data_IF_898216783826
#
_entry.id   IF_898216783826
#
_cell.length_a   1.000
_cell.length_b   1.000
_cell.length_c   1.000
_cell.angle_alpha   90.00
_cell.angle_beta   90.00
_cell.angle_gamma   90.00
#
_symmetry.space_group_name_H-M   'P 1'
#
loop_
_entity.id
_entity.type
_entity.pdbx_description
1 polymer ?
#
# COMPACT_ATOMS: atom_id res chain seq x y z
N UNK A 1 -37.00 28.09 -2.83
CA UNK A 1 -35.58 27.37 -1.53
C UNK A 1 -34.85 28.76 -0.97
N UNK A 2 -34.85 28.14 0.51
CA UNK A 2 -33.70 29.39 1.23
C UNK A 2 -32.21 29.19 0.56
N UNK A 3 -31.99 30.60 0.33
CA UNK A 3 -30.29 30.70 0.02
C UNK A 3 -29.72 29.76 1.01
N UNK A 4 -28.63 28.83 0.65
CA UNK A 4 -27.28 28.84 1.47
C UNK A 4 -26.61 29.98 2.08
N UNK A 5 -26.64 31.15 1.15
CA UNK A 5 -26.34 31.92 1.57
C UNK A 5 -26.71 32.84 2.90
N UNK A 6 -28.03 32.66 2.96
CA UNK A 6 -28.68 33.16 4.86
C UNK A 6 -28.83 32.41 5.55
N UNK A 7 -27.44 31.51 5.47
CA UNK A 7 -27.01 30.53 6.45
C UNK A 7 -25.53 31.40 7.98
N UNK A 8 -24.83 32.55 6.85
CA UNK A 8 -23.74 32.65 7.33
C UNK A 8 -24.18 34.26 7.51
N UNK A 9 -23.58 34.87 8.25
CA UNK A 9 -23.65 36.65 8.60
C UNK A 9 -21.85 36.72 8.25
N UNK A 10 -20.87 36.05 7.84
CA UNK A 10 -20.02 36.45 7.27
C UNK A 10 -19.48 37.13 6.03
N UNK A 11 -19.31 38.53 6.25
CA UNK A 11 -19.21 39.60 5.29
C UNK A 11 -18.06 39.13 4.18
N UNK A 12 -17.22 38.26 4.10
CA UNK A 12 -16.30 37.44 3.35
C UNK A 12 -16.35 36.47 2.52
N UNK A 13 -17.43 35.71 2.92
CA UNK A 13 -17.98 34.43 2.51
C UNK A 13 -19.38 35.48 1.32
N UNK A 14 -19.73 36.05 2.08
CA UNK A 14 -21.05 37.17 1.34
C UNK A 14 -20.31 37.87 0.00
N UNK A 15 -19.24 38.04 0.24
CA UNK A 15 -18.51 39.23 -0.50
C UNK A 15 -18.04 37.92 -1.98
N UNK A 16 -18.00 37.49 -1.66
CA UNK A 16 -17.91 35.94 -2.76
C UNK A 16 -18.93 35.90 -3.62
N UNK A 17 -19.92 35.73 -2.95
CA UNK A 17 -21.69 34.92 -3.86
C UNK A 17 -21.46 35.48 -5.00
N UNK A 18 -21.56 36.80 -5.79
CA UNK A 18 -21.83 37.12 -6.97
C UNK A 18 -21.02 36.51 -7.69
N UNK A 19 -19.62 35.85 -7.26
CA UNK A 19 -19.02 34.89 -7.98
C UNK A 19 -19.28 33.59 -7.64
N UNK A 20 -19.49 33.28 -6.99
CA UNK A 20 -19.53 31.69 -6.59
C UNK A 20 -21.06 31.15 -7.17
N UNK A 21 -22.52 32.56 -7.82
CA UNK A 21 -23.31 32.23 -8.11
C UNK A 21 -23.31 32.54 -9.70
N UNK A 22 -22.35 32.86 -10.21
CA UNK A 22 -21.67 33.43 -11.45
C UNK A 22 -22.13 32.22 -12.74
N UNK A 23 -22.72 32.85 -14.20
CA UNK A 23 -22.91 32.12 -15.22
C UNK A 23 -21.50 31.46 -15.24
N UNK A 24 -20.32 31.95 -15.68
CA UNK A 24 -19.09 31.42 -16.20
C UNK A 24 -18.73 30.46 -14.82
N UNK A 25 -18.04 28.93 -15.28
CA UNK A 25 -18.12 28.33 -14.79
C UNK A 25 -16.38 28.58 -14.03
N UNK A 26 -15.31 28.89 -14.70
CA UNK A 26 -14.22 29.24 -14.26
C UNK A 26 -14.18 30.44 -12.90
N UNK A 27 -15.08 31.58 -13.25
CA UNK A 27 -15.66 32.26 -12.55
C UNK A 27 -15.88 32.03 -11.12
N UNK A 28 -16.81 30.63 -11.30
CA UNK A 28 -17.54 29.71 -10.08
C UNK A 28 -16.24 29.38 -9.27
N UNK A 29 -15.63 28.65 -10.72
CA UNK A 29 -14.23 27.81 -9.70
C UNK A 29 -12.92 28.49 -9.07
N UNK A 30 -12.60 29.70 -10.15
CA UNK A 30 -12.09 30.86 -8.82
C UNK A 30 -12.44 31.11 -7.68
N UNK A 31 -13.73 31.43 -7.18
CA UNK A 31 -14.03 31.99 -6.12
C UNK A 31 -14.35 30.43 -5.27
N UNK A 32 -14.41 29.24 -5.77
CA UNK A 32 -14.38 27.90 -4.71
C UNK A 32 -12.90 28.22 -3.72
N UNK A 33 -12.00 28.25 -4.72
CA UNK A 33 -10.30 28.46 -4.22
C UNK A 33 -10.53 29.63 -3.47
N UNK A 34 -11.01 30.91 -3.37
CA UNK A 34 -10.85 31.89 -3.02
C UNK A 34 -11.64 31.98 -1.53
N UNK A 35 -13.05 31.07 -1.10
CA UNK A 35 -13.44 30.68 -0.62
C UNK A 35 -13.09 29.59 0.49
N UNK A 36 -12.39 28.65 0.19
CA UNK A 36 -11.95 27.27 1.02
C UNK A 36 -10.13 28.11 1.46
N UNK A 37 -9.66 29.40 1.08
CA UNK A 37 -8.35 30.43 1.43
C UNK A 37 -8.70 30.90 2.87
N UNK A 38 -10.51 31.30 3.20
CA UNK A 38 -10.98 31.66 3.92
C UNK A 38 -10.48 30.76 5.29
N UNK A 39 -10.65 29.50 5.21
CA UNK A 39 -10.19 28.37 5.69
C UNK A 39 -11.59 28.95 7.19
N UNK A 40 -12.95 29.21 6.93
CA UNK A 40 -13.98 29.56 7.53
C UNK A 40 -15.14 28.47 7.12
N UNK A 41 -15.68 27.56 8.38
CA UNK A 41 -16.46 26.30 8.52
C UNK A 41 -17.41 26.69 7.82
N UNK A 42 -18.09 28.06 8.23
CA UNK A 42 -19.34 28.51 7.04
C UNK A 42 -19.59 28.12 5.37
N UNK A 43 -18.46 28.23 5.32
CA UNK A 43 -17.87 28.18 3.16
C UNK A 43 -18.08 26.95 2.53
N UNK A 44 -17.99 25.91 3.96
CA UNK A 44 -18.20 24.41 3.85
C UNK A 44 -19.51 23.98 3.10
N UNK A 45 -20.41 24.63 3.57
CA UNK A 45 -22.10 24.47 2.94
C UNK A 45 -22.05 25.03 1.58
N UNK A 46 -21.36 25.77 1.07
CA UNK A 46 -21.32 26.38 -0.42
C UNK A 46 -20.22 25.08 -1.13
N UNK A 47 -18.87 24.68 -0.77
CA UNK A 47 -18.45 23.76 -1.23
C UNK A 47 -19.07 22.71 -1.30
N UNK A 48 -19.59 21.85 -0.41
CA UNK A 48 -20.52 21.00 -0.84
C UNK A 48 -22.01 20.48 -1.61
N UNK A 49 -22.82 22.06 -1.52
CA UNK A 49 -23.29 22.32 -2.49
C UNK A 49 -23.04 22.18 -4.04
N UNK A 50 -22.09 23.10 -4.55
CA UNK A 50 -21.48 23.16 -5.28
C UNK A 50 -20.87 21.67 -5.68
N UNK A 51 -20.43 20.91 -4.99
CA UNK A 51 -20.21 19.19 -5.11
C UNK A 51 -20.82 18.68 -5.37
N UNK A 52 -22.24 18.56 -5.05
CA UNK A 52 -23.28 17.96 -5.67
C UNK A 52 -24.29 18.44 -6.52
N UNK A 53 -23.96 19.75 -6.67
CA UNK A 53 -24.96 20.32 -7.80
C UNK A 53 -24.55 21.25 -8.95
N UNK A 54 -23.16 21.64 -8.93
CA UNK A 54 -22.82 22.68 -10.13
C UNK A 54 -23.01 21.92 -11.61
N UNK A 55 -23.38 22.65 -12.42
CA UNK A 55 -23.34 22.18 -13.45
C UNK A 55 -22.30 21.37 -14.26
N UNK A 56 -20.67 22.29 -14.13
CA UNK A 56 -19.87 22.03 -14.20
C UNK A 56 -19.02 21.09 -14.08
N UNK A 57 -18.25 20.33 -14.30
CA UNK A 57 -18.06 19.25 -13.47
C UNK A 57 -16.48 19.60 -13.00
N UNK A 58 -15.76 20.47 -13.32
CA UNK A 58 -14.63 21.35 -13.16
C UNK A 58 -14.65 22.08 -11.97
N UNK A 59 -16.11 22.81 -11.56
CA UNK A 59 -16.26 23.23 -10.36
C UNK A 59 -16.56 22.28 -9.38
N UNK A 60 -17.60 21.03 -10.15
CA UNK A 60 -17.73 19.76 -9.00
C UNK A 60 -16.67 19.27 -8.34
N UNK A 61 -15.38 19.16 -9.67
CA UNK A 61 -13.92 18.46 -9.27
C UNK A 61 -13.17 19.21 -8.01
N UNK A 62 -13.52 20.80 -8.40
CA UNK A 62 -12.56 21.84 -7.31
C UNK A 62 -13.10 21.48 -6.22
N UNK A 63 -14.56 21.68 -6.03
CA UNK A 63 -15.39 21.43 -4.67
C UNK A 63 -15.12 20.56 -3.77
N UNK A 64 -14.50 19.01 -4.82
CA UNK A 64 -13.97 17.94 -4.01
C UNK A 64 -12.47 17.77 -3.45
N UNK A 65 -11.93 19.01 -4.20
CA UNK A 65 -10.61 18.59 -3.64
C UNK A 65 -10.49 19.89 -2.36
N UNK A 66 -10.98 20.73 -2.80
CA UNK A 66 -10.76 21.88 -1.28
C UNK A 66 -11.38 21.35 -0.05
N UNK A 67 -12.47 19.93 -0.17
CA UNK A 67 -12.63 19.45 0.90
C UNK A 67 -12.10 18.49 1.36
N UNK A 68 -10.75 18.55 1.36
CA UNK A 68 -10.04 17.20 1.71
C UNK A 68 -9.59 17.60 3.04
N UNK A 69 -9.66 18.84 3.38
CA UNK A 69 -8.85 19.05 5.14
C UNK A 69 -10.59 19.01 6.15
N UNK A 70 -11.09 18.76 5.30
CA UNK A 70 -12.97 18.85 6.27
C UNK A 70 -13.44 17.75 6.44
N UNK A 71 -13.43 17.00 8.38
CA UNK A 71 -13.97 15.71 8.20
C UNK A 71 -15.35 15.52 8.88
N UNK A 72 -16.08 16.64 8.75
CA UNK A 72 -17.21 17.21 9.48
C UNK A 72 -18.26 16.07 8.59
N UNK A 73 -18.88 14.82 9.72
CA UNK A 73 -20.23 13.91 8.52
C UNK A 73 -20.81 14.83 7.32
N UNK A 74 -21.20 15.63 7.55
CA UNK A 74 -21.96 15.98 5.95
C UNK A 74 -20.54 16.06 4.78
N UNK A 75 -19.64 17.03 5.04
CA UNK A 75 -18.62 16.99 4.20
C UNK A 75 -18.30 15.45 3.50
N UNK A 76 -18.06 14.85 4.67
CA UNK A 76 -17.29 13.57 4.11
C UNK A 76 -17.93 12.47 3.34
N UNK A 77 -19.72 12.76 4.00
CA UNK A 77 -20.80 12.17 2.94
C UNK A 77 -20.73 12.22 1.26
N UNK A 78 -20.58 13.96 1.44
CA UNK A 78 -20.99 14.19 -0.32
C UNK A 78 -19.12 14.37 -0.66
N UNK A 79 -18.37 14.23 -0.24
CA UNK A 79 -17.08 13.56 -1.09
C UNK A 79 -17.39 11.85 -1.25
N UNK A 80 -18.57 10.98 -0.34
CA UNK A 80 -18.54 9.36 -0.97
C UNK A 80 -19.51 9.85 -1.98
N UNK A 81 -20.63 10.32 -2.02
CA UNK A 81 -21.50 10.35 -2.98
C UNK A 81 -20.96 10.59 -4.12
N UNK A 82 -20.62 11.52 -4.26
CA UNK A 82 -18.73 12.08 -5.37
C UNK A 82 -18.47 11.17 -6.05
N UNK A 83 -18.05 10.08 -5.29
CA UNK A 83 -18.12 8.87 -6.12
C UNK A 83 -18.51 7.77 -7.24
N UNK A 84 -19.80 8.66 -7.54
CA UNK A 84 -20.77 8.05 -8.31
C UNK A 84 -20.96 9.16 -9.34
N UNK A 85 -20.03 10.07 -9.22
CA UNK A 85 -20.52 11.47 -9.39
C UNK A 85 -20.04 10.21 -11.56
N UNK A 86 -20.72 11.76 -12.71
CA UNK A 86 -20.94 11.10 -14.08
C UNK A 86 -19.30 11.61 -14.57
N UNK A 87 -18.79 12.32 -14.19
CA UNK A 87 -17.46 12.95 -14.57
C UNK A 87 -16.19 11.68 -14.08
N UNK A 88 -15.40 11.15 -14.26
CA UNK A 88 -14.00 10.92 -13.60
C UNK A 88 -13.28 11.73 -13.07
N UNK A 89 -12.98 12.99 -13.62
CA UNK A 89 -12.61 13.71 -12.58
C UNK A 89 -13.13 14.09 -11.30
N UNK A 90 -14.37 14.41 -11.18
CA UNK A 90 -14.62 14.39 -9.72
C UNK A 90 -14.73 13.04 -9.22
N UNK A 91 -14.83 12.11 -9.79
CA UNK A 91 -14.73 10.96 -8.75
C UNK A 91 -13.36 10.45 -8.44
N UNK A 92 -12.10 10.97 -9.40
CA UNK A 92 -10.91 10.60 -8.60
C UNK A 92 -10.40 11.78 -7.92
N UNK A 93 -11.23 13.00 -7.69
CA UNK A 93 -11.03 13.97 -6.77
C UNK A 93 -11.50 13.68 -5.83
N UNK A 94 -12.68 13.08 -5.56
CA UNK A 94 -13.31 12.40 -4.21
C UNK A 94 -12.79 12.02 -3.77
N UNK A 95 -12.19 10.98 -4.13
CA UNK A 95 -11.45 9.26 -3.98
C UNK A 95 -9.91 9.89 -3.38
N UNK A 96 -9.39 10.60 -4.15
CA UNK A 96 -8.54 11.62 -3.46
C UNK A 96 -8.42 11.88 -2.03
N UNK A 97 -9.31 12.70 -1.96
CA UNK A 97 -9.52 13.93 -0.93
C UNK A 97 -10.38 12.85 0.58
N UNK A 98 -10.95 11.89 0.44
CA UNK A 98 -11.55 10.90 1.39
C UNK A 98 -9.83 10.13 1.89
N UNK A 99 -9.08 9.75 0.91
CA UNK A 99 -7.74 8.79 1.72
C UNK A 99 -6.99 10.07 1.98
N UNK A 100 -6.83 11.02 2.09
CA UNK A 100 -6.12 12.01 2.69
C UNK A 100 -7.07 12.80 4.75
N UNK A 101 -8.10 11.94 4.63
CA UNK A 101 -9.08 12.01 5.85
C UNK A 101 -7.83 11.43 7.51
N UNK A 102 -8.21 12.16 8.45
CA UNK A 102 -7.68 11.35 9.28
C UNK A 102 -8.35 11.07 10.55
N UNK A 103 -8.98 11.25 11.21
CA UNK A 103 -10.60 10.93 11.99
C UNK A 103 -11.22 9.62 11.73
N UNK A 104 -11.55 8.67 12.49
CA UNK A 104 -12.14 7.93 12.90
C UNK A 104 -13.25 8.27 12.75
N UNK A 105 -14.30 9.50 12.55
CA UNK A 105 -15.73 9.66 12.67
C UNK A 105 -15.86 9.61 11.21
N UNK A 106 -14.66 10.07 9.98
CA UNK A 106 -14.83 9.94 8.69
C UNK A 106 -14.55 8.31 8.30
N UNK A 107 -14.44 7.27 9.12
CA UNK A 107 -13.86 6.23 8.70
C UNK A 107 -15.53 5.28 8.78
N UNK A 108 -16.50 5.64 9.82
CA UNK A 108 -18.00 5.48 10.03
C UNK A 108 -19.01 6.08 8.71
N UNK A 109 -18.53 7.05 8.41
CA UNK A 109 -18.97 7.46 7.08
C UNK A 109 -18.92 7.04 5.44
N UNK A 110 -17.40 6.43 5.99
CA UNK A 110 -17.10 5.94 4.62
C UNK A 110 -16.89 3.84 4.72
N UNK A 111 -17.10 3.58 5.84
CA UNK A 111 -17.90 2.23 5.77
C UNK A 111 -19.29 1.43 5.17
N UNK A 112 -20.13 2.58 4.85
CA UNK A 112 -21.02 1.62 4.39
C UNK A 112 -21.23 1.47 2.74
N UNK A 113 -19.96 2.44 2.13
CA UNK A 113 -19.57 2.50 0.70
C UNK A 113 -18.69 0.97 0.34
N UNK A 114 -18.39 0.48 0.91
CA UNK A 114 -17.43 -0.90 0.71
C UNK A 114 -18.36 -2.32 0.20
N UNK A 115 -19.83 -2.22 0.51
CA UNK A 115 -20.76 -3.02 -0.24
C UNK A 115 -21.25 -2.46 -1.48
N UNK A 116 -20.57 -1.21 -2.00
CA UNK A 116 -21.94 -0.40 -3.18
C UNK A 116 -21.48 -1.11 -4.65
N UNK A 117 -22.61 -1.02 -5.10
CA UNK A 117 -22.56 -2.02 -6.27
C UNK A 117 -21.17 -1.87 -7.21
N UNK A 118 -20.83 -0.47 -7.34
CA UNK A 118 -19.62 0.21 -8.48
C UNK A 118 -18.47 -0.37 -7.78
N UNK A 119 -17.47 -1.08 -8.68
CA UNK A 119 -16.43 -1.53 -8.60
C UNK A 119 -15.27 -0.27 -8.02
N UNK A 120 -15.31 0.66 -8.34
CA UNK A 120 -14.76 2.15 -8.08
C UNK A 120 -14.70 2.40 -6.99
N UNK A 121 -15.89 2.66 -6.31
CA UNK A 121 -16.77 3.30 -5.24
C UNK A 121 -16.20 2.02 -4.39
N UNK A 122 -15.89 0.70 -4.36
CA UNK A 122 -15.80 -0.11 -3.20
C UNK A 122 -13.96 -0.02 -3.04
N UNK A 123 -13.16 0.49 -4.50
CA UNK A 123 -12.24 0.53 -3.98
C UNK A 123 -11.74 1.91 -3.29
N UNK A 124 -12.19 2.82 -3.83
CA UNK A 124 -11.89 3.65 -3.12
C UNK A 124 -12.10 4.27 -1.46
N UNK A 125 -13.27 3.34 -1.25
CA UNK A 125 -14.05 3.42 0.58
C UNK A 125 -12.63 2.36 1.16
N UNK A 126 -12.53 1.40 0.33
CA UNK A 126 -11.53 0.35 1.54
C UNK A 126 -9.80 1.18 1.34
N UNK A 127 -9.34 2.17 0.25
CA UNK A 127 -8.45 2.72 0.43
C UNK A 127 -8.57 3.67 1.62
N UNK A 128 -9.69 4.11 1.60
CA UNK A 128 -9.65 5.38 2.47
C UNK A 128 -9.58 4.79 3.98
N UNK A 129 -10.02 3.75 4.30
CA UNK A 129 -10.41 3.18 5.51
C UNK A 129 -9.13 2.25 5.79
N UNK A 130 -7.80 2.32 4.54
CA UNK A 130 -6.76 1.79 5.10
C UNK A 130 -5.93 2.87 5.64
N UNK A 131 -5.62 4.08 4.63
CA UNK A 131 -5.33 5.18 5.20
C UNK A 131 -5.72 5.72 6.40
N UNK A 132 -7.17 5.33 7.00
CA UNK A 132 -7.44 5.92 8.31
C UNK A 132 -6.89 5.09 9.41
N UNK A 133 -6.87 3.72 8.95
CA UNK A 133 -6.54 2.30 9.67
C UNK A 133 -7.91 2.47 10.39
N UNK A 134 -8.88 2.23 10.16
CA UNK A 134 -10.25 2.27 10.92
C UNK A 134 -10.38 1.07 11.05
N UNK A 135 -10.56 0.25 12.16
CA UNK A 135 -10.22 -1.34 12.72
C UNK A 135 -11.92 -1.48 12.54
N UNK A 136 -13.26 -0.77 12.41
CA UNK A 136 -13.99 -1.30 12.60
C UNK A 136 -13.99 -1.73 10.72
N UNK A 137 -13.60 -1.33 9.79
CA UNK A 137 -12.96 -1.96 8.48
C UNK A 137 -12.56 -3.55 8.15
N UNK A 138 -12.44 -3.92 9.48
CA UNK A 138 -12.21 -5.31 9.03
C UNK A 138 -12.90 -6.67 8.79
N UNK A 139 -14.34 -6.48 9.39
CA UNK A 139 -15.20 -6.89 8.98
C UNK A 139 -15.67 -7.54 7.49
N UNK A 140 -15.63 -6.01 6.81
CA UNK A 140 -16.27 -5.84 5.87
C UNK A 140 -14.90 -5.91 4.51
N UNK A 141 -13.67 -5.82 5.06
CA UNK A 141 -12.46 -6.00 4.74
C UNK A 141 -12.06 -7.55 3.99
N UNK A 142 -12.67 -8.58 5.51
CA UNK A 142 -12.55 -9.83 5.15
C UNK A 142 -13.81 -10.49 4.21
N UNK A 143 -15.04 -10.13 4.45
CA UNK A 143 -15.82 -10.34 3.56
C UNK A 143 -15.50 -10.02 1.58
N UNK A 144 -14.22 -8.95 1.32
CA UNK A 144 -14.15 -8.40 0.62
C UNK A 144 -12.67 -9.38 -0.10
N UNK A 145 -12.48 -9.93 0.68
CA UNK A 145 -11.70 -11.33 0.09
C UNK A 145 -12.20 -12.16 -1.08
N UNK A 146 -13.81 -12.12 -0.80
CA UNK A 146 -13.58 -12.99 -2.23
C UNK A 146 -14.56 -11.62 -3.37
N UNK A 147 -14.51 -10.64 -3.49
CA UNK A 147 -14.86 -9.82 -4.33
C UNK A 147 -14.73 -10.44 -5.66
N UNK A 148 -15.54 -10.16 -6.86
CA UNK A 148 -15.63 -10.55 -8.29
C UNK A 148 -14.11 -9.93 -8.67
N UNK A 149 -14.18 -8.67 -8.29
CA UNK A 149 -13.05 -7.66 -8.83
C UNK A 149 -11.55 -7.96 -8.04
N UNK A 150 -10.63 -8.01 -8.72
CA UNK A 150 -9.37 -8.48 -8.10
C UNK A 150 -8.56 -6.79 -7.37
N UNK A 151 -8.98 -5.48 -7.86
CA UNK A 151 -8.61 -4.61 -7.67
C UNK A 151 -9.02 -4.40 -6.00
N UNK A 152 -10.57 -4.64 -5.97
CA UNK A 152 -11.41 -4.73 -4.60
C UNK A 152 -11.01 -5.80 -3.63
N UNK A 153 -10.52 -7.08 -3.98
CA UNK A 153 -9.93 -8.04 -3.13
C UNK A 153 -8.24 -7.49 -2.47
N UNK A 154 -7.69 -6.99 -3.72
CA UNK A 154 -6.55 -6.94 -3.21
C UNK A 154 -6.39 -4.97 -2.14
N UNK A 155 -7.39 -4.25 -2.19
CA UNK A 155 -7.13 -2.89 -1.54
C UNK A 155 -7.89 -3.58 -0.01
N UNK A 156 -8.51 -4.94 -0.21
CA UNK A 156 -9.24 -5.31 1.38
C UNK A 156 -8.17 -6.67 1.99
N UNK A 157 -7.24 -6.78 1.05
CA UNK A 157 -5.95 -7.21 1.35
C UNK A 157 -5.11 -6.20 2.18
N UNK A 158 -4.89 -5.38 1.73
CA UNK A 158 -4.58 -4.07 2.08
C UNK A 158 -4.57 -3.50 3.36
N UNK A 159 -6.57 -3.40 3.70
CA UNK A 159 -6.90 -3.24 5.05
C UNK A 159 -6.47 -3.88 5.92
N UNK A 160 -6.85 -5.72 5.72
CA UNK A 160 -5.89 -6.18 6.66
C UNK A 160 -4.88 -6.58 7.00
N UNK A 161 -3.67 -5.66 6.21
CA UNK A 161 -2.32 -5.96 6.51
C UNK A 161 -2.03 -4.74 7.38
N UNK A 162 -3.11 -3.70 6.92
CA UNK A 162 -2.54 -2.74 7.62
C UNK A 162 -2.68 -2.67 9.12
N UNK A 163 -4.02 -3.02 9.47
CA UNK A 163 -4.53 -3.31 10.34
C UNK A 163 -4.20 -4.72 11.56
N UNK A 164 -3.55 -5.35 10.90
CA UNK A 164 -2.64 -7.24 11.19
C UNK A 164 -3.57 -7.52 11.61
N UNK A 165 -4.84 -8.20 11.28
CA UNK A 165 -5.80 -9.28 11.26
C UNK A 165 -5.39 -10.11 11.38
N UNK A 166 -5.12 -10.61 12.44
CA UNK A 166 -4.16 -12.02 12.41
C UNK A 166 -5.44 -13.44 12.03
N UNK A 167 -6.57 -13.33 12.46
CA UNK A 167 -7.70 -14.05 12.19
C UNK A 167 -7.40 -13.94 10.79
N UNK A 168 -7.24 -13.32 9.54
CA UNK A 168 -7.22 -13.08 8.23
C UNK A 168 -6.51 -14.39 8.11
N UNK A 169 -4.82 -14.51 8.48
CA UNK A 169 -4.09 -15.52 7.97
C UNK A 169 -4.67 -16.71 7.01
N UNK A 170 -5.54 -17.45 6.97
CA UNK A 170 -5.65 -18.66 6.16
C UNK A 170 -6.39 -18.27 5.14
N UNK A 171 -7.16 -16.53 4.49
CA UNK A 171 -8.09 -16.82 3.65
C UNK A 171 -7.04 -16.14 3.07
N UNK A 172 -5.86 -14.96 3.45
CA UNK A 172 -4.64 -14.26 2.78
C UNK A 172 -3.79 -15.45 2.81
N UNK A 173 -3.67 -16.60 2.70
CA UNK A 173 -2.67 -17.45 2.60
C UNK A 173 -3.30 -18.45 1.21
N UNK A 174 -4.76 -18.63 1.20
CA UNK A 174 -5.35 -19.13 0.38
C UNK A 174 -5.38 -18.35 -1.09
N UNK A 175 -5.54 -16.75 -0.53
CA UNK A 175 -5.57 -15.97 -1.87
C UNK A 175 -4.12 -15.81 -2.36
N UNK A 176 -2.71 -15.86 -1.71
CA UNK A 176 -1.93 -15.95 -1.99
C UNK A 176 -1.18 -17.54 -2.99
N UNK A 177 -1.82 -18.39 -2.52
CA UNK A 177 -2.06 -19.82 -3.52
C UNK A 177 -2.74 -19.51 -4.48
N UNK A 178 -4.12 -18.96 -4.79
CA UNK A 178 -5.18 -19.85 -5.53
C UNK A 178 -5.77 -18.47 -6.27
N UNK A 179 -5.53 -17.40 -6.00
CA UNK A 179 -5.91 -15.99 -6.66
C UNK A 179 -5.44 -16.13 -8.45
N UNK A 180 -6.50 -15.74 -9.20
CA UNK A 180 -6.69 -15.71 -11.03
C UNK A 180 -5.83 -14.55 -10.80
N UNK A 181 -5.78 -13.45 -10.26
CA UNK A 181 -4.68 -12.13 -10.18
C UNK A 181 -3.43 -12.66 -9.39
N UNK A 182 -2.72 -11.78 -10.52
CA UNK A 182 -1.16 -11.37 -10.00
C UNK A 182 -0.48 -10.36 -8.54
N UNK A 183 -1.44 -9.69 -9.28
CA UNK A 183 -1.36 -8.86 -7.82
C UNK A 183 -2.03 -9.15 -6.46
N UNK A 184 -3.68 -9.55 -6.61
CA UNK A 184 -3.56 -10.23 -5.13
C UNK A 184 -2.96 -11.33 -4.83
N UNK A 185 -2.55 -12.35 -5.46
CA UNK A 185 -1.63 -13.00 -4.89
C UNK A 185 -0.46 -12.61 -4.22
N UNK A 186 0.16 -11.78 -4.98
CA UNK A 186 1.78 -10.80 -4.48
C UNK A 186 1.27 -9.85 -3.37
N UNK A 187 0.21 -9.00 -3.23
CA UNK A 187 -0.50 -8.55 -1.90
C UNK A 187 -0.83 -9.58 -1.04
N UNK A 188 -1.45 -10.31 -1.32
CA UNK A 188 -1.74 -11.67 0.03
C UNK A 188 -0.36 -12.21 1.08
N UNK A 189 0.92 -12.44 -0.36
CA UNK A 189 1.89 -13.03 0.14
C UNK A 189 2.69 -11.88 0.81
N UNK A 190 2.74 -10.78 0.40
CA UNK A 190 3.10 -9.69 1.47
C UNK A 190 2.47 -9.98 2.71
N UNK A 191 1.13 -9.97 2.82
CA UNK A 191 0.10 -9.92 4.18
C UNK A 191 0.62 -10.98 5.05
N UNK A 192 0.89 -12.04 4.25
CA UNK A 192 1.80 -13.18 4.89
C UNK A 192 2.78 -12.75 6.11
N UNK A 193 3.10 -11.66 5.78
CA UNK A 193 4.67 -11.17 6.53
C UNK A 193 3.87 -10.76 8.27
N UNK A 194 2.39 -10.97 8.18
CA UNK A 194 1.80 -10.32 9.85
C UNK A 194 2.30 -11.39 11.04
N UNK A 195 2.36 -13.00 10.18
CA UNK A 195 2.55 -13.60 10.97
C UNK A 195 3.93 -14.25 11.62
N UNK A 196 3.71 -14.47 12.58
CA UNK A 196 5.31 -14.15 13.57
C UNK A 196 5.89 -15.80 13.47
N UNK A 197 4.39 -16.78 13.02
CA UNK A 197 4.84 -18.26 13.40
C UNK A 197 4.75 -19.29 12.14
N UNK A 198 5.44 -20.40 12.29
CA UNK A 198 5.07 -21.17 10.67
C UNK A 198 4.33 -21.94 9.95
N UNK A 199 2.99 -20.98 10.47
CA UNK A 199 1.73 -21.33 9.99
C UNK A 199 1.56 -21.09 8.59
N UNK A 200 2.08 -19.86 8.06
CA UNK A 200 2.29 -19.09 7.07
C UNK A 200 3.36 -19.84 5.79
N UNK A 201 4.07 -20.70 6.64
CA UNK A 201 5.02 -21.46 5.64
C UNK A 201 4.83 -22.31 4.49
N UNK A 202 3.73 -22.86 4.28
CA UNK A 202 3.52 -23.86 3.59
C UNK A 202 2.94 -22.92 2.28
N UNK A 203 2.11 -21.44 2.64
CA UNK A 203 1.37 -21.12 1.63
C UNK A 203 2.93 -19.90 0.70
N UNK A 204 3.58 -19.61 1.68
CA UNK A 204 4.86 -18.70 1.18
C UNK A 204 5.81 -19.53 0.26
N UNK A 205 5.88 -21.30 0.67
CA UNK A 205 7.33 -21.96 0.32
C UNK A 205 6.18 -22.17 -1.25
N UNK A 206 5.03 -22.20 -1.21
CA UNK A 206 4.31 -22.36 -2.42
C UNK A 206 4.01 -21.15 -3.90
N UNK A 207 4.67 -20.01 -3.05
CA UNK A 207 4.60 -18.67 -3.50
C UNK A 207 5.85 -18.86 -3.77
N UNK A 208 6.90 -19.29 -3.22
CA UNK A 208 8.51 -19.34 -4.31
C UNK A 208 8.51 -19.88 -5.31
N UNK A 209 7.12 -20.65 -5.99
CA UNK A 209 6.97 -21.69 -7.29
C UNK A 209 5.82 -20.56 -8.51
N UNK A 210 5.22 -19.45 -7.98
CA UNK A 210 4.79 -18.75 -8.32
C UNK A 210 4.78 -18.55 -10.07
N UNK A 211 4.14 -18.34 -11.00
CA UNK A 211 4.37 -18.38 -12.62
C UNK A 211 5.05 -16.80 -12.27
N UNK A 212 4.52 -15.93 -11.56
CA UNK A 212 4.66 -14.57 -11.61
C UNK A 212 5.77 -14.39 -10.75
N UNK A 213 7.45 -14.12 -10.76
CA UNK A 213 8.66 -13.58 -10.71
C UNK A 213 8.33 -12.66 -9.43
N UNK A 214 7.49 -12.19 -9.47
CA UNK A 214 6.96 -11.23 -8.55
C UNK A 214 6.72 -10.90 -7.30
N UNK A 215 5.65 -12.30 -7.55
CA UNK A 215 5.41 -13.20 -6.51
C UNK A 215 6.37 -14.13 -5.83
N UNK A 216 7.07 -14.53 -6.29
CA UNK A 216 8.54 -15.26 -5.91
C UNK A 216 9.09 -14.10 -5.21
N UNK A 217 9.46 -13.10 -5.55
CA UNK A 217 10.06 -12.30 -4.92
C UNK A 217 9.58 -11.85 -3.60
N UNK A 218 8.33 -11.06 -3.59
CA UNK A 218 7.32 -11.08 -1.82
C UNK A 218 7.79 -12.28 -1.66
N UNK A 219 6.86 -13.20 -1.86
CA UNK A 219 7.47 -14.72 -0.64
C UNK A 219 8.94 -14.85 -0.08
N UNK A 220 10.11 -14.54 -0.91
CA UNK A 220 11.04 -14.62 -0.69
C UNK A 220 11.32 -13.89 0.11
N UNK A 221 11.03 -12.14 0.44
CA UNK A 221 10.91 -11.34 1.42
C UNK A 221 10.44 -11.64 2.51
N UNK A 222 9.24 -11.84 2.60
CA UNK A 222 7.90 -12.58 3.60
C UNK A 222 8.49 -13.28 4.50
N UNK A 223 9.47 -14.73 3.82
CA UNK A 223 10.05 -15.20 4.49
C UNK A 223 10.81 -14.93 5.28
N UNK A 224 11.47 -14.09 4.94
CA UNK A 224 12.46 -13.04 5.64
C UNK A 224 11.87 -12.61 6.99
N UNK A 225 10.80 -12.06 6.67
CA UNK A 225 10.12 -11.25 7.30
C UNK A 225 9.59 -11.84 8.69
N UNK A 226 9.04 -12.63 8.39
CA UNK A 226 8.24 -14.04 9.29
C UNK A 226 9.53 -14.42 10.03
N UNK A 227 10.39 -14.48 9.62
CA UNK A 227 11.45 -14.93 10.56
C UNK A 227 11.92 -16.47 11.20
N UNK A 228 11.26 -17.18 10.51
CA UNK A 228 11.21 -18.45 10.93
C UNK A 228 12.34 -19.49 10.15
N UNK A 229 12.88 -20.62 10.86
CA UNK A 229 14.59 -20.76 10.41
C UNK A 229 14.20 -21.86 9.19
N UNK A 230 12.92 -22.50 9.53
CA UNK A 230 12.32 -23.48 8.65
C UNK A 230 11.99 -23.00 7.00
N UNK A 231 11.53 -21.60 6.49
CA UNK A 231 12.23 -21.09 5.95
C UNK A 231 13.72 -21.31 4.41
N UNK A 232 14.70 -21.44 5.49
CA UNK A 232 15.77 -21.82 5.37
C UNK A 232 15.71 -22.61 3.94
N UNK A 233 15.49 -23.70 3.68
CA UNK A 233 15.62 -24.66 2.57
C UNK A 233 15.35 -24.18 1.14
N UNK A 234 14.02 -23.39 1.60
CA UNK A 234 13.36 -23.29 -0.28
C UNK A 234 13.69 -22.11 -0.01
N UNK A 235 14.41 -20.69 0.50
CA UNK A 235 14.77 -19.87 0.18
C UNK A 235 16.51 -20.03 -0.56
N UNK A 236 17.26 -21.30 0.33
CA UNK A 236 18.79 -21.90 -0.85
C UNK A 236 17.96 -22.12 -1.83
N UNK A 237 17.26 -22.80 -2.50
CA UNK A 237 16.07 -23.43 -3.82
C UNK A 237 16.56 -22.00 -4.52
N UNK A 238 15.70 -20.70 -3.91
CA UNK A 238 15.39 -19.65 -4.57
C UNK A 238 16.60 -18.90 -4.98
N UNK A 239 17.84 -19.18 -4.50
CA UNK A 239 18.82 -18.74 -4.86
C UNK A 239 19.35 -19.27 -6.37
N UNK A 240 18.46 -19.84 -7.07
CA UNK A 240 18.97 -20.58 -8.24
C UNK A 240 18.11 -19.62 -9.67
N UNK A 241 16.71 -19.21 -8.81
CA UNK A 241 15.78 -18.36 -9.56
C UNK A 241 16.07 -17.77 -10.67
N UNK A 242 15.12 -17.80 -12.00
CA UNK A 242 15.71 -16.96 -13.80
C UNK A 242 16.02 -15.62 -13.19
N UNK A 243 15.07 -15.23 -12.02
CA UNK A 243 14.97 -13.60 -12.08
C UNK A 243 16.27 -13.24 -10.82
N UNK A 244 16.99 -11.94 -10.90
CA UNK A 244 17.74 -12.03 -9.85
C UNK A 244 17.27 -11.17 -8.96
N UNK A 245 16.36 -10.87 -9.01
CA UNK A 245 14.91 -9.69 -7.87
C UNK A 245 15.06 -11.16 -7.01
N UNK A 246 14.09 -12.26 -7.74
CA UNK A 246 14.35 -13.30 -6.29
C UNK A 246 15.68 -13.80 -5.54
N UNK A 247 16.37 -14.00 -6.12
CA UNK A 247 17.64 -14.33 -5.92
C UNK A 247 18.43 -13.57 -4.74
N UNK A 248 18.13 -12.05 -4.78
CA UNK A 248 18.48 -11.27 -4.12
C UNK A 248 17.75 -11.18 -2.88
N UNK A 249 16.34 -11.35 -2.81
CA UNK A 249 15.56 -11.22 -1.67
C UNK A 249 15.95 -12.54 -1.25
N UNK A 250 16.43 -13.78 -1.59
CA UNK A 250 16.53 -15.26 -1.42
C UNK A 250 18.02 -14.39 -0.59
N UNK A 251 19.10 -14.34 -0.70
CA UNK A 251 19.81 -13.82 -0.15
C UNK A 251 19.71 -13.43 0.67
N UNK A 252 19.47 -11.92 0.88
CA UNK A 252 19.33 -11.05 1.74
C UNK A 252 18.43 -12.36 2.92
N UNK A 253 17.10 -12.93 2.90
CA UNK A 253 16.43 -13.70 3.46
C UNK A 253 17.48 -14.63 4.71
N UNK A 254 18.02 -15.34 4.10
CA UNK A 254 19.25 -16.34 4.25
C UNK A 254 20.29 -15.64 5.33
N UNK A 255 20.70 -14.63 5.11
CA UNK A 255 21.57 -13.69 6.11
C UNK A 255 20.58 -13.61 6.93
N UNK A 256 19.53 -12.56 7.03
CA UNK A 256 18.91 -12.47 8.11
C UNK A 256 17.66 -13.75 9.17
N UNK A 257 17.57 -14.55 8.39
CA UNK A 257 17.80 -15.78 9.39
C UNK A 257 18.81 -16.68 10.22
N UNK A 258 20.12 -15.61 9.74
CA UNK A 258 21.34 -16.81 10.11
C UNK A 258 21.10 -18.33 10.01
N UNK A 259 20.41 -18.98 8.67
CA UNK A 259 21.07 -19.98 8.30
C UNK A 259 21.71 -20.91 7.65
N UNK A 260 22.45 -21.06 8.73
CA UNK A 260 23.95 -21.70 8.31
C UNK A 260 23.97 -22.66 7.08
N UNK A 261 23.47 -23.95 6.72
CA UNK A 261 23.39 -24.27 5.90
C UNK A 261 23.40 -23.91 4.39
N UNK A 262 22.60 -22.54 4.29
CA UNK A 262 23.23 -21.60 3.27
C UNK A 262 24.37 -21.23 2.50
N UNK A 263 25.03 -21.18 3.84
CA UNK A 263 26.75 -20.64 3.94
C UNK A 263 27.46 -20.84 2.06
N UNK A 264 27.24 -22.47 1.41
CA UNK A 264 28.11 -22.57 0.66
C UNK A 264 27.30 -21.97 -0.91
N UNK A 265 25.94 -21.89 -0.77
CA UNK A 265 25.01 -21.46 -1.90
C UNK A 265 25.39 -19.63 -1.77
N UNK A 266 25.77 -19.25 -1.15
CA UNK A 266 25.67 -17.92 -0.73
C UNK A 266 27.53 -17.62 -1.07
N UNK A 267 28.20 -18.53 -0.58
CA UNK A 267 29.66 -18.29 -1.26
C UNK A 267 29.62 -18.84 -2.81
N UNK A 268 28.88 -19.14 -4.02
CA UNK A 268 28.80 -19.43 -4.77
C UNK A 268 28.11 -18.00 -5.34
N UNK A 269 27.30 -18.21 -4.66
CA UNK A 269 26.61 -16.22 -5.23
C UNK A 269 27.71 -15.15 -4.92
N UNK A 270 28.45 -15.07 -4.17
CA UNK A 270 29.96 -14.41 -3.99
C UNK A 270 30.50 -14.14 -5.34
N UNK A 271 30.23 -15.35 -5.86
CA UNK A 271 31.19 -15.19 -7.31
C UNK A 271 30.24 -14.53 -8.75
N UNK A 272 28.68 -14.08 -8.67
CA UNK A 272 27.94 -14.15 -9.28
C UNK A 272 27.95 -12.89 -10.38
N UNK A 273 27.73 -12.90 -11.19
CA UNK A 273 28.11 -12.01 -12.67
C UNK A 273 27.98 -10.41 -12.48
N UNK A 274 26.64 -10.19 -11.16
CA UNK A 274 25.79 -9.28 -11.23
C UNK A 274 26.37 -8.58 -9.58
N UNK A 275 26.85 -7.56 -9.65
CA UNK A 275 27.81 -6.94 -8.46
C UNK A 275 26.51 -6.94 -7.37
N UNK A 276 25.45 -6.52 -7.32
CA UNK A 276 24.24 -6.29 -7.13
C UNK A 276 24.09 -7.81 -5.98
N UNK A 277 24.30 -8.42 -6.76
CA UNK A 277 24.11 -10.04 -5.99
C UNK A 277 25.37 -10.45 -4.99
N UNK A 278 26.22 -10.01 -5.82
CA UNK A 278 27.70 -10.31 -5.14
C UNK A 278 27.72 -9.62 -3.59
N UNK A 279 27.71 -8.44 -3.52
CA UNK A 279 26.90 -7.72 -2.67
C UNK A 279 26.20 -7.83 -1.47
N UNK A 280 25.32 -8.33 -2.09
CA UNK A 280 24.44 -9.03 -1.00
C UNK A 280 24.77 -10.34 -0.20
N UNK A 281 25.45 -11.25 -0.81
CA UNK A 281 26.18 -11.97 -0.62
C UNK A 281 27.57 -12.25 0.58
N UNK A 282 28.00 -11.11 0.09
CA UNK A 282 28.84 -10.93 1.01
C UNK A 282 28.32 -10.37 2.85
N UNK A 283 27.36 -9.30 2.46
CA UNK A 283 26.57 -9.09 3.81
C UNK A 283 25.52 -10.22 4.46
N UNK A 284 25.07 -11.49 3.82
CA UNK A 284 24.81 -12.13 4.05
C UNK A 284 25.55 -13.48 4.50
N UNK A 285 26.49 -13.73 4.18
CA UNK A 285 27.71 -14.66 5.00
C UNK A 285 27.93 -14.13 6.21
N UNK A 286 28.09 -12.67 6.59
CA UNK A 286 28.54 -11.69 7.74
C UNK A 286 27.63 -12.05 8.34
N UNK A 287 26.11 -12.37 8.17
CA UNK A 287 25.64 -12.02 9.19
C UNK A 287 24.90 -13.54 9.60
N UNK A 288 25.30 -14.68 8.31
CA UNK A 288 25.45 -15.97 8.93
C UNK A 288 26.07 -16.26 10.27
N UNK A 289 26.96 -15.26 10.25
CA UNK A 289 28.31 -15.52 11.67
C UNK A 289 29.04 -16.55 11.35
N UNK A 290 30.06 -17.28 10.45
CA UNK A 290 30.14 -18.54 10.14
C UNK A 290 31.30 -18.47 9.37
N UNK A 291 31.94 -18.80 10.28
CA UNK A 291 34.00 -18.72 10.05
C UNK A 291 34.22 -19.21 8.77
N UNK A 292 33.50 -20.76 8.68
CA UNK A 292 33.65 -20.86 7.44
C UNK A 292 33.81 -20.20 6.30
N UNK A 293 33.14 -18.79 6.25
CA UNK A 293 33.23 -18.70 4.81
C UNK A 293 33.99 -17.24 4.90
N UNK A 294 34.99 -16.93 5.78
CA UNK A 294 36.26 -15.88 6.09
C UNK A 294 37.01 -15.67 4.45
N UNK A 295 37.70 -17.64 4.32
CA UNK A 295 38.12 -17.78 3.25
C UNK A 295 37.75 -17.11 1.78
N UNK A 296 36.28 -17.26 1.46
CA UNK A 296 35.66 -16.54 0.13
C UNK A 296 36.05 -15.56 0.16
N UNK A 297 35.30 -14.64 1.42
CA UNK A 297 35.17 -12.96 1.44
C UNK A 297 36.60 -12.67 1.26
N UNK A 298 37.56 -13.51 1.77
CA UNK A 298 39.14 -12.62 1.77
C UNK A 298 39.56 -12.65 0.10
N UNK A 299 39.08 -13.95 -0.46
CA UNK A 299 38.98 -13.62 -1.71
C UNK A 299 38.35 -12.65 -3.05
N UNK A 300 37.21 -12.01 -2.45
CA UNK A 300 36.53 -11.84 -2.64
C UNK A 300 36.86 -9.72 -2.08
N UNK A 301 37.81 -9.98 -1.43
CA UNK A 301 38.54 -7.94 -1.10
C UNK A 301 38.66 -7.22 -2.19
N UNK A 302 39.07 -7.84 -3.21
CA UNK A 302 39.25 -6.61 -4.74
C UNK A 302 38.49 -6.99 -5.67
N UNK A 303 37.19 -7.87 -5.72
CA UNK A 303 36.16 -7.13 -5.95
C UNK A 303 36.32 -6.21 -7.18
N UNK A 304 36.11 -5.99 -8.17
CA UNK A 304 35.80 -4.78 -8.84
C UNK A 304 34.76 -3.46 -8.81
N UNK A 305 33.34 -4.13 -8.31
CA UNK A 305 32.79 -3.17 -7.78
C UNK A 305 33.06 -2.35 -5.82
N UNK A 306 32.91 -1.49 -5.62
CA UNK A 306 33.36 -0.55 -4.43
C UNK A 306 32.33 -1.13 -3.38
N UNK A 307 31.03 -1.07 -3.65
CA UNK A 307 30.20 -1.72 -2.68
C UNK A 307 30.57 -3.73 -2.28
N UNK A 308 30.91 -3.91 -3.37
CA UNK A 308 30.89 -5.25 -2.88
C UNK A 308 32.23 -5.30 -1.42
N UNK A 309 33.41 -4.57 -2.26
CA UNK A 309 34.30 -4.64 -1.24
C UNK A 309 34.11 -3.97 0.13
N UNK A 310 33.40 -3.13 0.02
CA UNK A 310 32.73 -2.49 1.24
C UNK A 310 31.85 -3.37 1.99
N UNK A 311 30.97 -4.48 1.50
CA UNK A 311 30.27 -4.90 2.21
C UNK A 311 31.52 -6.56 2.89
N UNK A 312 32.06 -6.80 1.85
CA UNK A 312 33.14 -7.84 2.67
C UNK A 312 34.08 -7.26 3.91
N UNK A 313 34.40 -6.21 3.41
CA UNK A 313 34.95 -5.63 4.83
C UNK A 313 33.92 -5.61 5.65
N UNK A 314 33.05 -5.34 5.74
CA UNK A 314 31.84 -5.48 7.18
C UNK A 314 31.45 -6.66 7.87
N UNK A 315 31.78 -7.86 6.85
CA UNK A 315 31.43 -9.14 6.77
C UNK A 315 32.21 -9.90 7.74
N UNK A 316 33.69 -9.41 6.92
CA UNK A 316 34.52 -9.94 7.60
C UNK A 316 35.16 -9.20 9.16
N UNK A 317 34.64 -8.05 9.56
CA UNK A 317 34.59 -7.40 10.58
C UNK A 317 33.59 -8.03 11.96
N UNK A 318 32.55 -8.43 11.50
CA UNK A 318 31.63 -9.24 11.85
C UNK A 318 32.52 -11.00 12.56
N UNK A 319 32.87 -11.32 11.77
CA UNK A 319 33.42 -12.37 11.77
C UNK A 319 35.01 -13.10 12.73
N UNK A 320 35.53 -11.41 13.42
CA UNK A 320 36.51 -11.94 13.80
C UNK A 320 36.08 -11.82 15.19
#
# INVERSE_FOLDING_TARGET
>A
MTSIFAVTDNEDILALQPRLTAADAGVRRIALIDLADLEEPDGLLWLVDRLRQDPAEDVRAEAARLLEAWEDEAVVQALCEALTDPAPAVQSAAAQSLSLLKTAAAGRVILPWTTHADVSVRIAAFRALRELRFAEAAPAASAALEDADASVRREAVGVLGWLKQLDALPALAQLASDDPDTEVRRAATGALGLASDAEVLPALRQALHDPAWQVREEAATTLGKVGHSDAGPALVEALNDDYWQVRLRATRSLGRLRFAPARDALIDTLGHRISNLRKEAALALGELNDRGAVAALQAAQDDGDPEVRKAVRIALSQLQ
#
